data_IF_437542575950
#
_entry.id   IF_437542575950
#
_cell.length_a   1.000
_cell.length_b   1.000
_cell.length_c   1.000
_cell.angle_alpha   90.00
_cell.angle_beta   90.00
_cell.angle_gamma   90.00
#
_symmetry.space_group_name_H-M   'P 1'
#
loop_
_entity.id
_entity.type
_entity.pdbx_description
1 polymer ?
#
# COMPACT_ATOMS: atom_id res chain seq x y z
N UNK A 1 10.79 12.08 16.46
CA UNK A 1 9.28 12.01 15.66
C UNK A 1 9.49 11.05 15.05
N UNK A 2 7.67 10.40 15.08
CA UNK A 2 7.80 9.36 14.70
C UNK A 2 7.51 9.12 12.77
N UNK A 3 8.06 8.72 12.11
CA UNK A 3 8.13 8.16 10.73
C UNK A 3 7.71 6.98 9.97
N UNK A 4 7.05 7.08 9.11
CA UNK A 4 7.01 5.74 8.80
C UNK A 4 8.53 5.08 7.90
N UNK A 5 8.77 3.99 8.33
CA UNK A 5 10.01 3.13 8.07
C UNK A 5 9.81 2.03 6.64
N UNK A 6 8.28 2.11 6.61
CA UNK A 6 7.83 0.86 5.48
C UNK A 6 6.72 0.58 5.00
N UNK A 7 6.20 0.37 3.87
CA UNK A 7 5.23 0.26 3.35
C UNK A 7 4.60 -1.13 3.49
N UNK A 8 3.67 -1.93 3.67
CA UNK A 8 3.50 -3.36 3.19
C UNK A 8 2.24 -3.38 2.48
N UNK A 9 1.75 -3.58 1.24
CA UNK A 9 0.76 -3.84 0.40
C UNK A 9 0.38 -5.09 0.50
N UNK A 10 -0.54 -5.73 0.71
CA UNK A 10 -0.67 -6.78 1.24
C UNK A 10 -2.15 -7.25 0.49
N UNK A 11 -2.68 -8.38 0.27
CA UNK A 11 -4.30 -8.45 -0.30
C UNK A 11 -5.01 -9.69 -0.16
N UNK A 12 -4.23 -11.20 -0.54
CA UNK A 12 -4.88 -12.51 -0.06
C UNK A 12 -3.38 -12.90 0.77
N UNK A 13 -2.49 -13.08 0.07
CA UNK A 13 -1.23 -14.14 1.25
C UNK A 13 -0.54 -12.88 0.40
N UNK A 14 1.20 -13.21 1.40
CA UNK A 14 2.09 -12.28 1.19
C UNK A 14 1.86 -10.90 1.10
N UNK A 15 2.92 -10.52 0.90
CA UNK A 15 2.96 -8.67 0.80
C UNK A 15 4.29 -7.92 -0.15
N UNK A 16 4.28 -6.88 -0.58
CA UNK A 16 5.24 -6.08 -0.73
C UNK A 16 6.07 -5.39 0.12
N UNK A 17 6.49 -6.08 0.45
CA UNK A 17 7.49 -4.86 1.39
C UNK A 17 8.51 -4.01 1.08
N UNK A 18 7.81 -2.81 0.92
CA UNK A 18 8.80 -1.88 0.56
C UNK A 18 9.20 -1.02 1.84
N UNK A 19 10.72 -0.66 1.65
CA UNK A 19 11.46 0.17 2.46
C UNK A 19 10.45 1.63 1.82
N UNK A 20 10.52 2.66 2.93
CA UNK A 20 9.73 3.64 3.06
C UNK A 20 10.66 4.64 1.86
N UNK A 21 11.73 4.76 2.12
CA UNK A 21 12.59 5.46 0.98
C UNK A 21 12.63 5.25 -0.21
N UNK A 22 12.43 3.75 -0.55
CA UNK A 22 12.45 3.57 -2.03
C UNK A 22 10.89 3.22 -2.68
N UNK A 23 10.05 4.10 -1.90
CA UNK A 23 8.59 4.24 -3.00
C UNK A 23 8.84 5.23 -3.22
N UNK A 24 8.76 4.97 -4.90
CA UNK A 24 8.74 5.76 -5.94
C UNK A 24 7.89 7.29 -5.97
N UNK A 25 6.91 7.07 -5.33
CA UNK A 25 5.54 8.19 -5.59
C UNK A 25 5.10 8.06 -3.87
N UNK A 26 5.24 9.18 -3.47
CA UNK A 26 5.00 9.59 -2.15
C UNK A 26 4.47 11.40 -1.96
N UNK A 27 3.67 11.32 -1.17
CA UNK A 27 2.56 12.62 -1.54
C UNK A 27 3.25 13.73 -0.15
N UNK A 28 2.84 14.97 0.22
CA UNK A 28 2.90 15.69 1.40
C UNK A 28 1.40 15.72 1.75
N UNK A 29 1.35 15.77 3.07
CA UNK A 29 -0.47 16.05 3.29
C UNK A 29 -1.03 17.68 2.46
N UNK A 30 -0.27 18.69 2.51
CA UNK A 30 -0.45 19.69 1.69
C UNK A 30 -0.67 19.83 0.59
N UNK A 31 0.06 18.76 -0.05
CA UNK A 31 -0.63 18.47 -1.83
C UNK A 31 -1.71 17.57 -1.80
N UNK A 32 -2.24 16.77 -0.82
CA UNK A 32 -3.04 16.35 -0.77
C UNK A 32 -4.39 17.09 -0.87
N UNK A 33 -3.68 17.90 0.63
CA UNK A 33 -5.31 19.04 0.95
C UNK A 33 -5.51 20.22 -0.10
N UNK A 34 -4.60 20.36 -1.34
CA UNK A 34 -4.73 21.58 -2.21
C UNK A 34 -5.11 20.68 -3.59
N UNK A 35 -5.41 19.62 -3.77
CA UNK A 35 -6.11 18.68 -4.61
C UNK A 35 -4.92 18.32 -5.67
N UNK A 36 -3.95 18.47 -5.51
CA UNK A 36 -2.86 18.36 -6.83
C UNK A 36 -2.36 16.87 -6.72
N UNK A 37 -2.42 16.08 -5.68
CA UNK A 37 -1.68 14.97 -5.50
C UNK A 37 -1.67 14.05 -6.90
N UNK A 38 -2.41 14.19 -8.04
CA UNK A 38 -2.85 13.80 -9.20
C UNK A 38 -1.03 13.74 -10.16
N UNK A 39 -0.48 15.05 -10.05
CA UNK A 39 0.78 15.12 -10.52
C UNK A 39 2.32 15.57 -9.69
N UNK A 40 2.42 15.18 -8.37
CA UNK A 40 3.86 14.88 -8.42
C UNK A 40 4.40 13.38 -8.45
N UNK A 41 5.42 13.23 -9.23
CA UNK A 41 5.78 11.88 -9.55
C UNK A 41 7.06 11.71 -9.38
N UNK A 42 7.92 10.92 -8.54
CA UNK A 42 9.17 10.69 -8.35
C UNK A 42 9.72 11.26 -7.20
N UNK A 43 8.62 11.92 -6.36
CA UNK A 43 8.86 12.40 -4.68
C UNK A 43 9.05 11.76 -4.07
N UNK A 44 9.98 11.24 -3.38
CA UNK A 44 10.39 9.95 -2.23
C UNK A 44 10.54 10.44 -0.89
N UNK A 45 9.85 10.20 0.29
CA UNK A 45 10.32 10.27 1.02
C UNK A 45 8.96 11.19 1.92
N UNK A 46 8.15 11.52 1.27
CA UNK A 46 6.69 12.05 1.80
C UNK A 46 6.02 11.38 2.78
N UNK A 47 5.12 12.40 3.05
CA UNK A 47 4.19 12.02 4.21
C UNK A 47 3.17 10.43 3.84
N UNK A 48 3.14 10.31 2.67
CA UNK A 48 1.90 9.15 2.28
C UNK A 48 2.55 8.49 0.95
N UNK A 49 2.12 7.23 0.87
CA UNK A 49 2.57 6.48 -0.25
C UNK A 49 1.36 6.61 -1.26
N UNK A 50 1.30 6.78 -2.35
CA UNK A 50 0.68 6.96 -3.54
C UNK A 50 1.11 5.31 -4.20
N UNK A 51 -0.59 4.98 -3.70
CA UNK A 51 -0.49 3.61 -4.22
C UNK A 51 -1.67 3.26 -5.75
N UNK A 52 -1.02 2.50 -6.66
CA UNK A 52 -1.09 2.08 -7.85
C UNK A 52 -2.37 1.11 -7.71
N UNK A 53 -3.53 0.55 -8.34
CA UNK A 53 -4.06 -0.37 -8.41
C UNK A 53 -4.13 -0.87 -9.75
N UNK A 54 -3.67 -1.90 -10.06
CA UNK A 54 -3.61 -2.71 -11.49
C UNK A 54 -5.20 -3.52 -11.85
N UNK A 55 -5.53 -3.00 -12.68
CA UNK A 55 -6.79 -3.27 -13.49
C UNK A 55 -7.01 -4.94 -13.08
N UNK A 56 -6.30 -6.00 -13.06
CA UNK A 56 -6.61 -7.16 -13.09
C UNK A 56 -6.15 -7.49 -12.14
N UNK A 57 -6.73 -8.59 -10.50
CA UNK A 57 -6.36 -8.99 -9.73
C UNK A 57 -6.30 -8.25 -8.37
N UNK A 58 -6.67 -7.18 -8.22
CA UNK A 58 -6.52 -6.44 -7.44
C UNK A 58 -5.04 -5.76 -6.78
N UNK A 59 -3.87 -6.14 -7.62
CA UNK A 59 -2.69 -5.92 -7.23
C UNK A 59 -2.32 -4.72 -7.04
N UNK A 60 -1.33 -4.39 -5.85
CA UNK A 60 -1.12 -2.56 -5.51
C UNK A 60 0.78 -2.32 -5.78
N UNK A 61 0.79 -1.59 -6.03
CA UNK A 61 2.17 -0.88 -6.52
C UNK A 61 2.15 0.55 -5.80
N UNK A 62 3.94 0.68 -5.50
CA UNK A 62 4.35 2.38 -5.53
C UNK A 62 4.40 2.46 -6.35
N UNK A 63 4.45 1.81 -8.21
CA UNK A 63 5.47 2.45 -9.23
C UNK A 63 4.13 2.17 -10.62
N UNK A 64 3.83 3.04 -11.06
CA UNK A 64 3.26 3.80 -12.31
C UNK A 64 3.55 3.08 -13.21
N UNK A 65 2.70 2.28 -14.19
CA UNK A 65 3.23 1.66 -15.38
C UNK A 65 2.08 2.27 -16.82
N UNK A 66 2.76 3.18 -17.69
CA UNK A 66 1.58 3.59 -18.60
C UNK A 66 2.07 2.54 -20.13
N UNK A 67 2.81 1.67 -19.77
CA UNK A 67 2.70 0.93 -21.22
C UNK A 67 1.73 -0.27 -21.43
N UNK A 68 1.59 -0.62 -22.72
CA UNK A 68 1.07 -1.61 -22.93
C UNK A 68 1.83 -2.79 -22.86
N UNK A 69 2.02 -3.59 -22.58
CA UNK A 69 2.93 -4.71 -22.81
C UNK A 69 2.34 -5.71 -23.50
N UNK A 70 1.61 -6.72 -23.06
CA UNK A 70 0.75 -7.78 -23.66
C UNK A 70 -0.42 -7.69 -23.07
N UNK A 71 -1.32 -8.69 -23.53
CA UNK A 71 -2.61 -9.40 -22.67
C UNK A 71 -1.88 -9.88 -21.39
N UNK A 72 -1.08 -10.80 -21.38
CA UNK A 72 -0.77 -11.34 -20.10
C UNK A 72 0.04 -10.71 -18.91
N UNK A 73 0.52 -9.82 -19.47
CA UNK A 73 1.37 -8.93 -18.32
C UNK A 73 0.02 -7.98 -17.64
N UNK A 74 -1.01 -8.14 -17.87
CA UNK A 74 -2.73 -7.64 -17.25
C UNK A 74 -2.77 -8.48 -15.91
N UNK A 75 -2.06 -9.88 -16.00
CA UNK A 75 -2.90 -10.45 -14.77
C UNK A 75 -1.36 -11.10 -13.95
N UNK A 76 -0.41 -9.89 -14.32
CA UNK A 76 1.26 -10.10 -13.54
C UNK A 76 1.76 -8.22 -13.03
N UNK A 77 2.85 -8.49 -12.75
CA UNK A 77 3.67 -7.45 -11.73
C UNK A 77 3.65 -6.19 -12.68
N UNK A 78 3.41 -6.22 -13.84
CA UNK A 78 3.70 -5.55 -15.04
C UNK A 78 2.61 -4.98 -15.70
N UNK A 79 1.14 -5.27 -15.39
CA UNK A 79 0.19 -4.10 -15.69
C UNK A 79 0.14 -2.80 -16.14
N UNK A 80 -0.63 -2.62 -16.68
CA UNK A 80 -1.02 -0.98 -16.99
C UNK A 80 -1.54 -0.56 -15.71
N UNK A 81 -0.96 1.11 -15.27
CA UNK A 81 -1.04 1.64 -14.23
C UNK A 81 -1.05 3.30 -14.55
N UNK A 82 -2.31 3.57 -14.45
CA UNK A 82 -2.00 4.81 -14.58
C UNK A 82 -2.27 6.20 -13.87
N UNK A 83 -2.64 7.11 -13.55
CA UNK A 83 -2.98 8.23 -12.61
C UNK A 83 -4.74 8.95 -12.58
N UNK A 84 -5.06 7.57 -13.40
CA UNK A 84 -6.65 7.51 -13.30
C UNK A 84 -7.54 6.68 -12.31
N UNK A 85 -6.62 5.85 -11.85
CA UNK A 85 -6.47 4.78 -10.81
C UNK A 85 -5.38 5.02 -9.45
N UNK A 86 -5.55 5.18 -8.33
CA UNK A 86 -4.66 5.57 -7.78
C UNK A 86 -5.06 5.95 -5.96
N UNK A 87 -4.74 5.72 -5.34
CA UNK A 87 -5.41 5.94 -4.09
C UNK A 87 -4.05 6.08 -2.75
N UNK A 88 -4.32 7.07 -1.77
CA UNK A 88 -3.92 7.39 -0.93
C UNK A 88 -4.65 7.13 0.63
N UNK A 89 -4.25 6.89 1.76
CA UNK A 89 -4.93 6.64 2.68
C UNK A 89 -4.44 8.07 3.63
N UNK A 90 -5.67 9.04 3.90
CA UNK A 90 -5.58 9.90 4.74
C UNK A 90 -5.36 9.73 6.32
N UNK A 91 -4.66 10.41 7.06
CA UNK A 91 -4.12 10.11 8.42
C UNK A 91 -5.74 9.69 9.19
N UNK A 92 -6.42 10.74 8.67
CA UNK A 92 -7.61 10.39 9.99
C UNK A 92 -8.44 8.75 9.24
N UNK A 93 -8.34 7.92 8.38
CA UNK A 93 -8.09 6.77 8.27
C UNK A 93 -7.32 5.54 8.53
N UNK A 94 -5.99 6.05 9.06
CA UNK A 94 -5.39 5.14 9.73
C UNK A 94 -5.76 4.65 11.21
N UNK A 95 -5.43 3.21 10.85
CA UNK A 95 -6.22 2.13 12.21
C UNK A 95 -4.70 1.39 12.65
N UNK A 96 -4.35 1.86 13.76
CA UNK A 96 -3.34 1.02 14.39
C UNK A 96 -4.16 -0.47 14.92
N UNK A 97 -4.10 -1.03 13.78
CA UNK A 97 -4.38 -2.70 13.76
C UNK A 97 -3.61 -3.57 14.04
N UNK A 98 -2.47 -3.65 14.85
CA UNK A 98 -1.66 -4.46 16.13
C UNK A 98 -2.29 -5.29 16.96
N UNK A 99 -2.24 -6.24 17.08
CA UNK A 99 -2.56 -7.39 18.16
C UNK A 99 -2.62 -6.67 19.49
N UNK A 100 -1.83 -5.56 20.32
CA UNK A 100 -2.21 -5.30 21.32
C UNK A 100 -3.59 -4.41 21.46
N UNK A 101 -4.00 -4.02 20.25
CA UNK A 101 -5.12 -3.05 20.16
C UNK A 101 -6.51 -3.69 19.71
N UNK A 102 -7.56 -2.93 20.35
CA UNK A 102 -8.67 -3.81 20.06
C UNK A 102 -9.32 -3.70 18.87
N UNK A 103 -8.98 -3.09 17.78
CA UNK A 103 -9.11 -2.80 16.73
C UNK A 103 -8.00 -3.69 15.48
N UNK A 104 -7.14 -4.42 15.86
CA UNK A 104 -6.36 -5.21 15.53
C UNK A 104 -6.76 -7.01 16.22
N UNK A 105 -7.18 -6.72 17.65
CA UNK A 105 -7.93 -7.77 18.01
C UNK A 105 -9.21 -7.89 17.37
N UNK A 106 -10.24 -7.41 16.93
CA UNK A 106 -11.37 -7.35 15.96
C UNK A 106 -10.96 -7.90 14.47
N UNK A 107 -9.97 -7.47 14.30
CA UNK A 107 -9.67 -7.45 12.20
C UNK A 107 -9.01 -8.66 12.65
N UNK A 108 -8.54 -9.36 13.54
CA UNK A 108 -7.44 -10.45 13.70
C UNK A 108 -8.70 -11.71 14.22
N UNK A 109 -10.02 -11.11 14.74
CA UNK A 109 -10.87 -12.60 14.80
C UNK A 109 -11.59 -12.63 13.65
N UNK A 110 -11.51 -11.83 12.83
CA UNK A 110 -12.91 -11.75 11.33
C UNK A 110 -12.43 -13.31 10.92
N UNK A 111 -13.45 -13.58 9.91
CA UNK A 111 -12.88 -14.80 9.29
C UNK A 111 -12.59 -14.41 7.96
N UNK A 112 -11.35 -14.64 7.82
CA UNK A 112 -10.51 -13.81 6.67
C UNK A 112 -10.52 -14.93 5.78
N UNK A 113 -11.40 -16.33 5.75
CA UNK A 113 -11.27 -17.46 5.01
C UNK A 113 -9.97 -18.10 4.33
N UNK A 114 -9.28 -18.17 3.26
CA UNK A 114 -7.96 -18.18 2.98
C UNK A 114 -7.08 -17.12 2.85
N UNK A 115 -7.54 -16.25 2.99
CA UNK A 115 -6.48 -15.32 3.39
C UNK A 115 -5.67 -15.22 4.48
N UNK A 116 -4.22 -15.05 4.46
CA UNK A 116 -3.35 -15.57 5.18
C UNK A 116 -2.26 -13.80 5.95
N UNK A 117 -2.61 -12.94 4.94
CA UNK A 117 -2.27 -11.70 4.93
C UNK A 117 -3.02 -10.66 6.31
N UNK A 118 -3.60 -10.45 6.86
CA UNK A 118 -4.21 -10.31 8.03
C UNK A 118 -3.37 -8.73 8.44
N UNK A 119 -3.55 -7.83 8.83
CA UNK A 119 -2.99 -6.87 9.81
C UNK A 119 -2.32 -7.33 10.60
N UNK A 120 -2.70 -8.30 12.16
CA UNK A 120 -2.28 -8.46 12.83
C UNK A 120 -1.46 -9.44 12.36
N UNK A 121 -1.88 -10.62 11.83
CA UNK A 121 -0.75 -11.79 10.85
C UNK A 121 0.57 -11.36 10.55
N UNK A 122 0.73 -9.82 9.22
CA UNK A 122 1.86 -9.60 8.95
C UNK A 122 2.56 -8.33 9.90
N UNK A 123 1.58 -8.59 11.16
CA UNK A 123 2.72 -7.10 12.10
C UNK A 123 3.03 -8.24 12.78
N UNK A 124 2.94 -9.52 13.39
CA UNK A 124 3.66 -10.69 14.14
C UNK A 124 4.64 -11.40 12.93
N UNK A 125 4.63 -11.08 11.95
CA UNK A 125 5.63 -11.88 11.04
C UNK A 125 7.05 -11.09 10.62
N UNK A 126 6.24 -9.43 10.39
CA UNK A 126 7.25 -8.52 10.48
C UNK A 126 8.24 -8.40 12.01
N UNK A 127 7.61 -8.85 13.23
CA UNK A 127 8.30 -8.25 14.71
C UNK A 127 8.97 -9.32 15.04
N UNK A 128 8.78 -10.29 14.29
CA UNK A 128 9.27 -11.81 14.81
C UNK A 128 11.01 -12.01 14.02
N UNK A 129 10.65 -11.53 12.77
CA UNK A 129 12.17 -11.19 11.96
C UNK A 129 13.00 -10.56 12.21
N UNK A 130 12.67 -9.57 13.04
CA UNK A 130 14.07 -9.02 13.98
C UNK A 130 14.83 -9.74 14.74
#
# INVERSE_FOLDING_TARGET
MWAPSRALLSAHSGYHNLAWGDIQNTLTTDEINAGDAKTPNGVQNNDHPKVYVSWSKHANFDTRNTAWNDPASQSLEDAFRSQDWWYFVDPQYYIRADDSTDAGKAIGAANWGDASSNPPSVQAGVCSAS
#
